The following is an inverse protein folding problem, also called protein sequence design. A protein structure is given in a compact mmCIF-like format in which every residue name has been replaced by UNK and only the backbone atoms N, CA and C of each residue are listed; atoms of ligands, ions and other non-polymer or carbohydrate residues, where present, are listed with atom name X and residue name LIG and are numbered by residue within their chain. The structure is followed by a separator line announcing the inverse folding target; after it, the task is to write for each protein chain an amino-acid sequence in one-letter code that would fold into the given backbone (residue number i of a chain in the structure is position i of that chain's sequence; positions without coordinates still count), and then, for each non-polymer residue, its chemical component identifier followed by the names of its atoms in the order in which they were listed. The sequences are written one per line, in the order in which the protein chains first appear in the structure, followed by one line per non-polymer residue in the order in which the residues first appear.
data_IF_311648423716
#
_entry.id   IF_311648423716
#
_cell.length_a   1.000
_cell.length_b   1.000
_cell.length_c   1.000
_cell.angle_alpha   90.00
_cell.angle_beta   90.00
_cell.angle_gamma   90.00
#
_symmetry.space_group_name_H-M   'P 1'
#
loop_
_entity.id
_entity.type
_entity.pdbx_description
1 polymer ?
#
# COMPACT_ATOMS: atom_id res chain seq x y z
N UNK A 1 7.01 -18.66 -4.86
CA UNK A 1 7.63 -17.43 -4.75
C UNK A 1 6.43 -16.34 -5.17
N UNK A 2 6.25 -16.15 -6.32
CA UNK A 2 5.55 -15.48 -7.67
C UNK A 2 4.10 -15.65 -7.07
N UNK A 3 3.28 -16.63 -6.58
CA UNK A 3 1.53 -16.76 -6.27
C UNK A 3 2.16 -16.06 -4.73
N UNK A 4 2.85 -16.05 -4.18
CA UNK A 4 3.20 -15.17 -2.94
C UNK A 4 2.92 -13.62 -2.96
N UNK A 5 4.17 -13.34 -3.66
CA UNK A 5 4.04 -12.10 -4.60
C UNK A 5 2.66 -11.14 -4.93
N UNK A 6 2.15 -12.17 -5.49
CA UNK A 6 0.64 -11.56 -5.93
C UNK A 6 -0.03 -11.34 -5.36
N UNK A 7 -0.68 -12.38 -3.90
CA UNK A 7 -1.88 -12.46 -3.46
C UNK A 7 -1.35 -11.22 -2.58
N UNK A 8 -0.05 -10.57 -1.97
CA UNK A 8 0.36 -9.79 -1.21
C UNK A 8 -0.23 -8.56 -2.01
N UNK A 9 0.16 -8.55 -3.45
CA UNK A 9 0.10 -7.33 -4.09
C UNK A 9 -1.10 -7.24 -4.43
N UNK A 10 -2.40 -8.29 -4.37
CA UNK A 10 -3.69 -8.24 -4.40
C UNK A 10 -4.44 -7.94 -3.00
N UNK A 11 -3.53 -8.05 -2.25
CA UNK A 11 -4.21 -7.95 -0.97
C UNK A 11 -4.22 -6.94 -0.29
N UNK A 12 -2.70 -5.61 -0.43
CA UNK A 12 -2.71 -4.09 -0.64
C UNK A 12 -3.78 -3.45 -1.38
N UNK A 13 -3.73 -4.02 -2.94
CA UNK A 13 -4.60 -3.14 -3.73
C UNK A 13 -5.84 -3.07 -3.12
N UNK A 14 -6.76 -4.29 -2.80
CA UNK A 14 -8.12 -3.90 -2.11
C UNK A 14 -8.18 -3.55 -0.92
N UNK A 15 -6.94 -3.94 -0.26
CA UNK A 15 -7.04 -3.23 1.62
C UNK A 15 -6.87 -1.75 1.24
N UNK A 16 -6.07 -1.20 0.64
CA UNK A 16 -6.27 0.34 0.22
C UNK A 16 -7.35 0.98 -0.45
N UNK A 17 -8.12 0.46 -1.49
CA UNK A 17 -9.63 0.50 -2.59
C UNK A 17 -10.44 0.67 -1.19
N UNK A 18 -10.60 -0.28 -0.60
CA UNK A 18 -11.47 -0.16 1.02
C UNK A 18 -11.30 1.27 1.71
N UNK A 19 -10.33 2.00 1.82
CA UNK A 19 -9.66 2.25 2.84
C UNK A 19 -10.12 3.57 2.15
N UNK A 20 -9.50 4.07 0.77
CA UNK A 20 -9.95 5.70 -0.02
C UNK A 20 -11.17 5.34 -0.38
N UNK A 21 -12.25 4.15 -0.75
CA UNK A 21 -13.79 4.39 -0.56
C UNK A 21 -14.32 4.67 0.41
N UNK A 22 -14.06 4.38 1.56
CA UNK A 22 -14.16 4.39 3.04
C UNK A 22 -14.41 6.52 3.50
N UNK A 23 -13.16 6.66 2.67
CA UNK A 23 -12.47 8.12 3.26
C UNK A 23 -13.24 9.16 2.16
N UNK A 24 -13.63 8.63 1.07
CA UNK A 24 -14.53 8.87 -0.14
C UNK A 24 -15.91 9.33 0.33
N UNK A 25 -16.62 8.02 0.93
CA UNK A 25 -18.37 8.02 0.96
C UNK A 25 -18.15 8.74 2.64
N UNK A 26 -17.65 8.71 2.86
CA UNK A 26 -17.51 9.45 4.64
C UNK A 26 -17.36 10.99 4.86
N UNK A 27 -17.00 12.14 3.63
CA UNK A 27 -17.00 12.75 3.18
C UNK A 27 -15.69 13.11 4.85
N UNK A 28 -15.05 12.68 5.23
CA UNK A 28 -14.04 12.77 6.14
C UNK A 28 -12.43 12.34 5.75
N UNK A 29 -12.15 13.71 4.35
CA UNK A 29 -11.35 13.49 3.53
C UNK A 29 -10.02 14.00 4.16
N UNK A 30 -10.13 15.00 5.15
CA UNK A 30 -9.41 15.35 6.28
C UNK A 30 -8.68 14.06 7.36
N UNK A 31 -9.15 13.43 7.58
CA UNK A 31 -9.00 12.83 8.76
C UNK A 31 -8.08 11.32 8.39
N UNK A 32 -7.70 11.09 6.91
CA UNK A 32 -7.37 9.71 6.39
C UNK A 32 -5.89 10.44 6.05
N UNK A 33 -4.67 9.61 6.77
CA UNK A 33 -3.50 9.54 6.19
C UNK A 33 -3.12 9.21 4.68
N UNK A 34 -4.16 9.01 4.08
CA UNK A 34 -4.02 8.49 3.03
C UNK A 34 -4.13 8.77 1.82
N UNK A 35 -4.91 10.21 1.66
CA UNK A 35 -5.22 11.66 0.97
C UNK A 35 -4.32 12.31 1.85
N UNK A 36 -3.68 12.65 2.52
CA UNK A 36 -2.48 14.12 2.41
C UNK A 36 -0.74 13.56 2.02
N UNK A 37 -0.97 13.02 0.64
CA UNK A 37 0.03 13.14 -0.19
C UNK A 37 0.07 14.65 -0.56
N UNK A 38 0.44 15.63 0.32
CA UNK A 38 0.55 16.84 -0.15
C UNK A 38 1.76 17.19 -1.16
N UNK A 39 1.66 17.34 -1.77
CA UNK A 39 3.04 18.14 -3.26
C UNK A 39 4.09 18.47 -2.61
N UNK A 40 5.13 18.28 -2.40
CA UNK A 40 6.42 18.76 -1.41
C UNK A 40 6.37 20.10 -1.66
N UNK A 41 6.95 20.89 -0.44
CA UNK A 41 6.51 22.49 -0.28
C UNK A 41 8.06 23.00 -1.09
N UNK A 42 9.11 22.23 -1.63
CA UNK A 42 9.98 22.20 -2.38
C UNK A 42 9.56 22.32 -3.68
N UNK A 43 10.77 22.83 -4.23
CA UNK A 43 10.54 23.05 -6.01
C UNK A 43 10.70 21.65 -6.61
N UNK A 44 9.64 21.28 -7.64
CA UNK A 44 9.69 20.13 -8.16
C UNK A 44 11.26 19.38 -9.02
N UNK A 45 11.71 18.38 -8.95
CA UNK A 45 12.86 18.37 -10.02
C UNK A 45 12.23 18.26 -11.10
N UNK A 46 13.06 18.89 -11.98
CA UNK A 46 12.92 18.39 -13.18
C UNK A 46 13.19 16.96 -13.55
N UNK A 47 11.95 16.40 -14.24
CA UNK A 47 11.88 15.32 -14.89
C UNK A 47 13.05 14.64 -15.69
N UNK A 48 13.90 13.76 -15.75
CA UNK A 48 15.40 13.29 -15.85
C UNK A 48 15.05 11.79 -16.20
N UNK A 49 15.15 11.27 -17.11
CA UNK A 49 15.20 9.89 -17.73
C UNK A 49 15.93 8.56 -17.01
N UNK A 50 16.94 8.80 -16.35
CA UNK A 50 17.05 8.59 -15.20
C UNK A 50 16.57 8.39 -13.48
N UNK A 51 15.32 8.97 -13.70
CA UNK A 51 14.80 9.19 -12.66
C UNK A 51 13.89 7.86 -11.81
N UNK A 52 13.44 7.15 -12.94
CA UNK A 52 12.58 6.28 -12.71
C UNK A 52 13.50 5.08 -12.25
N UNK A 53 14.86 4.95 -12.96
CA UNK A 53 15.45 3.61 -12.23
C UNK A 53 16.58 4.12 -11.14
N UNK A 54 16.92 5.17 -11.24
CA UNK A 54 17.98 5.47 -10.42
C UNK A 54 17.14 5.36 -8.99
N UNK A 55 16.51 6.68 -8.70
CA UNK A 55 15.29 7.26 -7.80
C UNK A 55 14.64 5.99 -7.22
N UNK A 56 13.70 6.10 -8.10
CA UNK A 56 12.17 5.70 -7.31
C UNK A 56 12.50 4.46 -7.50
N UNK A 57 13.34 3.17 -8.38
CA UNK A 57 13.39 1.83 -8.07
C UNK A 57 14.31 1.53 -6.83
N UNK A 58 15.21 2.16 -6.70
CA UNK A 58 16.38 2.39 -5.86
C UNK A 58 15.59 2.37 -4.17
N UNK A 59 14.19 3.07 -3.93
CA UNK A 59 14.01 3.73 -2.96
C UNK A 59 12.75 2.40 -2.53
N UNK A 60 12.17 2.15 -3.58
CA UNK A 60 11.07 0.75 -3.26
C UNK A 60 11.79 -0.06 -3.21
N UNK A 61 12.88 -0.64 -3.59
CA UNK A 61 13.95 -1.58 -3.47
C UNK A 61 14.41 -1.71 -1.89
N UNK A 62 14.59 -0.46 -1.61
CA UNK A 62 15.02 -0.10 -0.02
C UNK A 62 13.96 -0.38 0.94
N UNK A 63 12.47 -0.23 0.18
CA UNK A 63 11.75 -0.51 0.90
C UNK A 63 10.69 -1.45 0.78
N UNK A 64 10.99 -2.36 0.00
CA UNK A 64 10.20 -3.89 -0.30
C UNK A 64 10.36 -4.68 1.00
N UNK A 65 11.52 -4.76 1.64
CA UNK A 65 11.37 -5.83 2.67
C UNK A 65 10.61 -5.41 3.56
N UNK A 66 10.32 -4.23 3.89
CA UNK A 66 9.88 -3.37 5.40
C UNK A 66 8.42 -3.35 5.18
N UNK A 67 7.77 -3.71 3.91
CA UNK A 67 6.43 -3.42 3.03
C UNK A 67 5.94 -5.12 3.19
N UNK A 68 6.89 -5.94 3.03
CA UNK A 68 6.64 -7.60 2.99
C UNK A 68 6.50 -7.77 4.41
N UNK A 69 7.47 -6.85 5.55
CA UNK A 69 6.97 -7.64 6.60
C UNK A 69 5.99 -6.92 7.36
N UNK A 70 5.16 -5.56 6.92
CA UNK A 70 3.86 -5.27 7.29
C UNK A 70 2.65 -6.21 6.58
N UNK A 71 2.46 -6.41 5.37
CA UNK A 71 1.76 -6.90 4.80
C UNK A 71 1.35 -8.31 5.46
N UNK A 72 2.72 -8.68 5.59
CA UNK A 72 2.44 -10.32 6.63
C UNK A 72 2.14 -10.01 7.99
N UNK A 73 2.56 -9.08 8.62
CA UNK A 73 1.55 -8.67 10.26
C UNK A 73 0.74 -8.18 10.04
N UNK A 74 -0.19 -7.57 9.41
CA UNK A 74 -1.02 -7.17 9.00
C UNK A 74 -2.69 -7.65 8.37
N UNK A 75 -2.33 -8.51 7.50
CA UNK A 75 -3.22 -8.96 6.60
C UNK A 75 -3.04 -10.41 6.89
N UNK A 76 -4.72 -11.57 6.65
CA UNK A 76 -4.02 -12.43 7.29
C UNK A 76 -3.66 -14.02 6.69
N UNK A 77 -3.19 -14.59 7.35
CA UNK A 77 -2.23 -15.24 6.85
C UNK A 77 -2.34 -16.27 5.81
N UNK A 78 -3.90 -16.53 5.64
CA UNK A 78 -4.20 -17.33 4.22
C UNK A 78 -3.99 -16.19 2.94
N UNK A 79 -3.81 -15.28 3.04
CA UNK A 79 -4.20 -14.16 2.08
C UNK A 79 -2.41 -14.09 1.91
N UNK A 80 -1.97 -13.79 2.74
CA UNK A 80 -0.38 -13.32 2.31
C UNK A 80 0.93 -14.12 2.57
N UNK A 81 0.99 -15.48 3.24
CA UNK A 81 1.37 -16.06 3.42
C UNK A 81 0.89 -17.68 3.01
N UNK A 82 0.05 -18.22 2.41
CA UNK A 82 -0.46 -19.66 1.32
C UNK A 82 -0.67 -19.06 0.33
N UNK A 83 1.05 -19.95 -0.28
CA UNK A 83 0.77 -19.90 -2.04
C UNK A 83 -0.11 -21.06 -2.53
N UNK A 84 -0.28 -22.00 -1.56
CA UNK A 84 -1.37 -22.76 -2.32
C UNK A 84 -3.08 -21.87 -2.91
N UNK A 85 -3.34 -20.43 -2.86
CA UNK A 85 -4.61 -20.02 -2.54
C UNK A 85 -3.80 -18.56 -4.10
N UNK A 86 -4.83 -18.58 -4.72
CA UNK A 86 -5.23 -17.89 -5.81
C UNK A 86 -6.19 -16.80 -5.06
N UNK A 87 -5.84 -15.73 -4.49
CA UNK A 87 -6.33 -14.40 -3.51
C UNK A 87 -7.55 -13.97 -4.58
N UNK A 88 -6.94 -13.66 -5.43
CA UNK A 88 -8.04 -13.19 -6.64
C UNK A 88 -9.57 -13.28 -6.53
N UNK A 89 -9.44 -15.01 -6.29
CA UNK A 89 -10.99 -15.37 -6.80
C UNK A 89 -11.30 -15.90 -5.03
N UNK A 90 -11.02 -15.44 -3.92
CA UNK A 90 -11.07 -15.19 -2.67
C UNK A 90 -12.11 -14.49 -2.20
N UNK A 91 -13.51 -14.48 -2.20
CA UNK A 91 -14.75 -13.27 -2.09
C UNK A 91 -14.39 -12.81 -0.48
N UNK A 92 -13.83 -13.52 0.35
CA UNK A 92 -13.30 -13.09 1.66
C UNK A 92 -12.46 -11.62 1.35
N UNK A 93 -11.37 -11.73 0.58
CA UNK A 93 -11.15 -10.74 0.17
C UNK A 93 -11.74 -9.19 0.12
N UNK A 94 -12.33 -9.18 -0.60
CA UNK A 94 -13.47 -8.11 0.02
C UNK A 94 -14.02 -7.40 1.48
N UNK A 95 -13.89 -8.50 2.04
CA UNK A 95 -13.81 -7.99 3.36
C UNK A 95 -12.84 -7.95 4.52
N UNK A 96 -11.36 -7.73 3.24
CA UNK A 96 -10.07 -7.21 3.90
C UNK A 96 -10.00 -6.37 5.12
N UNK A 97 -10.28 -5.19 4.80
CA UNK A 97 -10.44 -3.83 5.61
C UNK A 97 -11.30 -3.81 7.12
N UNK A 98 -12.76 -4.84 7.09
CA UNK A 98 -13.09 -4.90 7.53
C UNK A 98 -12.92 -6.42 8.89
N UNK A 99 -11.75 -7.51 8.42
CA UNK A 99 -10.90 -8.24 8.93
C UNK A 99 -10.18 -8.13 9.72
N UNK A 100 -9.18 -7.11 8.59
CA UNK A 100 -8.30 -5.82 9.80
C UNK A 100 -8.60 -5.13 11.10
N UNK A 101 -9.89 -4.29 10.59
CA UNK A 101 -10.22 -3.80 11.80
C UNK A 101 -10.62 -4.61 13.22
N UNK A 102 -11.18 -5.67 12.48
CA UNK A 102 -11.78 -6.50 13.77
C UNK A 102 -10.47 -7.58 14.61
N UNK A 103 -9.30 -7.64 14.06
CA UNK A 103 -7.94 -7.74 14.61
C UNK A 103 -7.38 -7.23 15.69
N UNK A 104 -6.97 -7.09 16.54
CA UNK A 104 -5.97 -6.56 17.45
C UNK A 104 -4.65 -5.38 16.83
N UNK A 105 -4.46 -6.06 15.21
CA UNK A 105 -3.08 -5.59 14.54
C UNK A 105 -3.75 -3.59 14.52
N UNK A 106 -2.78 -3.03 14.85
CA UNK A 106 -2.85 -1.60 14.20
C UNK A 106 -2.06 -1.45 12.64
N UNK A 107 -2.84 -0.72 12.16
CA UNK A 107 -2.25 -0.42 10.69
C UNK A 107 -1.44 0.97 10.61
N UNK A 108 -1.55 1.68 11.21
CA UNK A 108 -0.50 2.89 11.66
C UNK A 108 0.38 2.13 10.70
N UNK A 109 1.43 1.27 11.36
CA UNK A 109 2.50 1.10 10.87
C UNK A 109 2.72 0.68 9.05
N UNK A 110 1.57 -0.09 8.48
CA UNK A 110 1.62 -0.01 7.32
C UNK A 110 1.27 0.90 6.71
N UNK A 111 0.19 1.77 6.86
CA UNK A 111 -0.61 3.66 6.44
C UNK A 111 0.88 4.29 6.26
N UNK A 112 1.76 4.31 6.84
CA UNK A 112 2.92 5.23 7.00
C UNK A 112 4.04 4.70 5.86
N UNK A 113 4.01 3.41 5.41
CA UNK A 113 5.03 2.96 4.75
C UNK A 113 4.55 3.28 3.26
N UNK A 114 3.13 3.37 3.26
CA UNK A 114 2.45 3.48 1.70
C UNK A 114 2.46 4.66 1.41
N UNK A 115 2.18 5.83 2.33
CA UNK A 115 2.56 6.95 2.34
C UNK A 115 3.78 7.41 1.87
N UNK A 116 4.73 6.66 2.72
CA UNK A 116 6.00 7.27 2.14
C UNK A 116 6.71 6.84 0.93
N UNK A 117 5.72 5.31 0.16
CA UNK A 117 6.07 5.03 -1.01
C UNK A 117 5.33 6.07 -2.06
N UNK A 118 3.93 6.21 -1.99
CA UNK A 118 3.04 7.68 -2.74
C UNK A 118 3.99 8.46 -2.90
N UNK A 119 4.54 8.98 -1.66
CA UNK A 119 5.46 10.52 -1.56
C UNK A 119 6.47 10.73 -2.51
N UNK A 120 6.85 9.56 -2.91
CA UNK A 120 8.15 9.33 -4.46
C UNK A 120 7.46 9.39 -5.84
N UNK A 121 6.50 9.08 -6.27
CA UNK A 121 5.57 9.20 -7.44
C UNK A 121 5.06 10.78 -7.26
N UNK A 122 4.55 10.98 -6.43
CA UNK A 122 4.09 12.91 -6.25
C UNK A 122 5.23 13.14 -6.29
N UNK A 123 6.49 13.58 -5.90
CA UNK A 123 7.33 13.72 -6.27
C UNK A 123 7.83 13.82 -8.40
N UNK A 124 7.74 12.90 -8.09
CA UNK A 124 8.65 12.73 -9.63
C UNK A 124 7.64 12.48 -10.94
N UNK A 125 6.43 12.04 -10.60
CA UNK A 125 5.44 11.82 -11.66
C UNK A 125 4.82 12.80 -12.46
N UNK A 126 5.17 13.58 -12.71
CA UNK A 126 5.01 14.43 -14.44
C UNK A 126 5.58 14.24 -15.51
#
# INVERSE_FOLDING_TARGET
AIQLVSNRHTALEVYERQVLENVYYADTVKSSNYIEVKAPDMPLPEYAPNVPRQIISRISAANARKMDRMISRTFPDKFVNDSAIELGDDPELYQILAIVKQSDVTTTPLDAIISEELKIFTTYGR
#
